data_IF_118791679484
#
_entry.id   IF_118791679484
#
_cell.length_a   1.000
_cell.length_b   1.000
_cell.length_c   1.000
_cell.angle_alpha   90.00
_cell.angle_beta   90.00
_cell.angle_gamma   90.00
#
_symmetry.space_group_name_H-M   'P 1'
#
loop_
_entity.id
_entity.type
_entity.pdbx_description
1 polymer ?
#
# COMPACT_ATOMS: atom_id res chain seq x y z
N UNK A 1 8.80 12.09 1.76
CA UNK A 1 8.20 10.35 1.66
C UNK A 1 8.46 9.62 2.71
N UNK A 2 7.25 9.02 3.37
CA UNK A 2 8.09 7.98 4.14
C UNK A 2 8.34 6.29 4.31
N UNK A 3 9.23 6.22 4.86
CA UNK A 3 9.61 4.80 4.73
C UNK A 3 10.00 3.96 5.44
N UNK A 4 10.01 2.64 5.56
CA UNK A 4 10.46 1.76 6.44
C UNK A 4 12.12 1.48 6.65
N UNK A 5 12.91 1.57 8.32
CA UNK A 5 13.99 1.42 8.04
C UNK A 5 13.77 0.71 9.46
N UNK A 6 14.91 0.35 10.34
CA UNK A 6 15.20 -0.55 11.25
C UNK A 6 16.23 -0.46 12.54
N UNK A 7 15.87 -0.17 13.63
CA UNK A 7 16.96 -0.08 14.87
C UNK A 7 17.83 -1.01 14.64
N UNK A 8 18.71 -0.85 15.40
CA UNK A 8 19.39 -1.87 15.73
C UNK A 8 19.33 -3.08 16.47
N UNK A 9 18.32 -2.81 17.04
CA UNK A 9 17.48 -3.69 17.45
C UNK A 9 16.57 -4.94 16.97
N UNK A 10 16.52 -4.39 15.84
CA UNK A 10 15.22 -5.12 14.65
C UNK A 10 14.14 -4.43 14.99
N UNK A 11 13.72 -3.86 15.81
CA UNK A 11 12.25 -3.07 15.16
C UNK A 11 12.44 -2.25 14.34
N UNK A 12 11.08 -2.36 13.36
CA UNK A 12 11.01 -1.49 12.68
C UNK A 12 10.45 -0.01 13.07
N UNK A 13 10.70 1.07 12.40
CA UNK A 13 10.23 2.61 12.42
C UNK A 13 10.59 2.96 11.27
N UNK A 14 9.78 4.28 11.00
CA UNK A 14 9.54 4.95 10.01
C UNK A 14 10.21 6.28 9.81
N UNK A 15 11.18 5.98 8.59
CA UNK A 15 11.96 7.39 8.65
C UNK A 15 11.02 8.39 7.43
N UNK A 16 11.79 10.08 7.66
CA UNK A 16 11.20 10.60 6.67
C UNK A 16 12.16 11.11 5.78
N UNK A 17 12.04 11.57 4.73
CA UNK A 17 12.35 12.28 3.20
C UNK A 17 12.13 13.26 2.84
N UNK A 18 12.65 14.34 2.62
CA UNK A 18 11.84 15.46 1.91
C UNK A 18 12.69 15.90 0.43
N UNK A 19 11.67 16.05 -0.78
CA UNK A 19 12.43 16.03 -2.14
C UNK A 19 11.32 17.51 -2.51
N UNK A 20 12.33 18.47 -3.50
CA UNK A 20 11.67 19.51 -4.22
C UNK A 20 11.48 19.03 -5.35
N UNK A 21 11.42 17.92 -5.84
CA UNK A 21 11.74 17.50 -7.38
C UNK A 21 11.04 15.85 -7.77
N UNK A 22 11.10 15.52 -5.97
CA UNK A 22 10.71 14.03 -6.09
C UNK A 22 11.61 13.13 -6.47
N UNK A 23 12.70 13.13 -7.00
CA UNK A 23 13.67 12.44 -7.47
C UNK A 23 14.99 12.51 -6.32
N UNK A 24 15.62 13.59 -5.96
CA UNK A 24 16.64 14.01 -4.95
C UNK A 24 15.97 14.04 -3.73
N UNK A 25 15.75 12.99 -2.56
CA UNK A 25 15.81 13.58 -1.13
C UNK A 25 16.84 13.90 -0.37
N UNK A 26 15.83 14.43 0.71
CA UNK A 26 16.99 14.47 2.08
C UNK A 26 16.52 13.69 2.73
N UNK A 27 17.21 13.19 3.65
CA UNK A 27 16.59 12.27 4.78
C UNK A 27 17.04 12.47 6.21
N UNK A 28 15.59 12.74 7.03
CA UNK A 28 15.47 13.32 8.34
C UNK A 28 16.59 12.35 9.14
N UNK A 29 17.57 13.09 9.87
CA UNK A 29 18.66 12.19 10.99
C UNK A 29 17.55 11.94 12.34
N UNK A 30 16.17 11.83 11.99
CA UNK A 30 15.56 11.30 13.23
C UNK A 30 14.25 10.63 12.99
N UNK A 31 14.21 9.87 13.82
CA UNK A 31 12.62 8.31 13.04
C UNK A 31 11.61 9.94 12.74
N UNK A 32 10.03 9.33 11.62
CA UNK A 32 9.29 10.30 12.19
C UNK A 32 8.24 9.42 13.00
N UNK A 33 8.24 8.33 12.52
CA UNK A 33 7.04 7.12 13.71
C UNK A 33 8.19 6.10 14.07
N UNK A 34 8.64 6.52 15.47
CA UNK A 34 9.22 4.85 16.51
C UNK A 34 7.46 4.13 17.22
N UNK A 35 8.26 3.06 17.53
CA UNK A 35 7.00 2.45 18.08
C UNK A 35 6.23 3.14 20.05
N UNK A 36 5.48 3.38 19.60
CA UNK A 36 4.82 3.40 21.23
C UNK A 36 5.63 3.18 22.49
N UNK A 37 5.69 4.25 23.53
CA UNK A 37 6.41 3.70 24.75
C UNK A 37 5.58 3.13 25.69
N UNK A 38 4.61 3.59 25.73
CA UNK A 38 3.40 3.61 26.99
C UNK A 38 1.99 3.49 26.25
N UNK A 39 0.99 2.82 26.91
CA UNK A 39 -0.64 2.79 26.85
C UNK A 39 -0.87 1.89 25.77
N UNK A 40 -2.14 1.89 25.65
CA UNK A 40 -2.38 0.47 24.46
C UNK A 40 -2.06 0.07 23.07
N UNK A 41 -1.08 1.20 22.97
CA UNK A 41 -0.13 1.55 21.27
C UNK A 41 0.77 0.39 21.44
N UNK A 42 1.47 1.00 22.33
CA UNK A 42 2.92 0.21 22.73
C UNK A 42 2.96 -1.34 22.84
N UNK A 43 1.30 -1.91 23.21
CA UNK A 43 1.45 -3.01 23.24
C UNK A 43 1.14 -3.83 21.84
N UNK A 44 0.66 -3.21 21.09
CA UNK A 44 0.21 -3.48 19.20
C UNK A 44 1.46 -2.82 18.55
N UNK A 45 2.44 -2.14 18.91
CA UNK A 45 3.98 -1.72 18.10
C UNK A 45 5.20 -2.02 18.76
N UNK A 46 4.67 -3.18 19.89
CA UNK A 46 5.76 -4.05 20.28
C UNK A 46 7.20 -4.40 19.82
N UNK A 47 7.28 -5.02 18.48
CA UNK A 47 8.29 -5.95 17.51
C UNK A 47 8.34 -4.37 16.33
N UNK A 48 7.74 -3.55 16.12
CA UNK A 48 7.54 -2.14 15.28
C UNK A 48 6.45 -1.68 14.84
N UNK A 49 6.61 -0.69 13.67
CA UNK A 49 5.68 -0.03 12.87
C UNK A 49 6.64 -0.14 11.08
N UNK A 50 5.19 -0.81 10.66
CA UNK A 50 5.88 -0.95 8.91
C UNK A 50 4.80 -0.36 8.32
N UNK A 51 5.51 -0.44 6.80
CA UNK A 51 4.65 -0.48 5.61
C UNK A 51 3.87 0.96 5.40
N UNK A 52 3.79 2.26 6.09
CA UNK A 52 3.00 2.87 5.93
C UNK A 52 2.74 3.33 4.97
N UNK A 53 1.05 4.03 5.23
CA UNK A 53 0.71 4.59 3.77
C UNK A 53 0.26 5.71 3.98
N UNK A 54 0.32 7.15 3.36
CA UNK A 54 0.05 8.26 3.31
C UNK A 54 -1.33 8.13 2.42
N UNK A 55 -2.46 8.40 2.91
CA UNK A 55 -3.22 8.67 2.99
C UNK A 55 -4.27 10.29 3.08
N UNK A 56 -4.14 11.10 1.64
CA UNK A 56 -4.87 12.31 1.79
C UNK A 56 -6.28 12.25 1.89
N UNK A 57 -7.15 13.11 2.83
CA UNK A 57 -8.14 12.59 2.72
C UNK A 57 -8.93 14.20 3.67
N UNK A 58 -9.93 14.88 3.00
CA UNK A 58 -10.47 16.16 3.93
C UNK A 58 -9.51 16.94 4.27
N UNK A 59 -8.38 17.41 3.72
CA UNK A 59 -7.19 18.36 4.37
C UNK A 59 -6.20 17.98 5.67
N UNK A 60 -6.42 16.71 5.22
CA UNK A 60 -5.05 15.94 6.23
C UNK A 60 -5.17 14.62 5.89
N UNK A 61 -3.61 13.91 6.52
CA UNK A 61 -3.23 13.38 5.81
C UNK A 61 -3.24 12.14 6.96
N UNK A 62 -4.35 11.02 6.38
CA UNK A 62 -4.33 9.78 7.08
C UNK A 62 -3.41 9.02 7.16
N UNK A 63 -2.51 8.44 7.95
CA UNK A 63 -1.50 7.40 7.96
C UNK A 63 -2.36 5.81 8.39
N UNK A 64 -1.74 4.83 7.63
CA UNK A 64 -2.23 3.75 7.56
C UNK A 64 -0.92 2.77 7.51
N UNK A 65 -0.30 2.05 9.10
CA UNK A 65 1.01 1.03 9.05
C UNK A 65 0.16 0.16 9.89
N UNK A 66 0.98 -0.86 9.83
CA UNK A 66 1.42 -2.17 10.49
C UNK A 66 1.85 -2.15 11.37
N UNK A 67 1.13 -2.18 12.96
CA UNK A 67 1.36 -2.51 14.35
C UNK A 67 1.59 -3.50 14.70
N UNK A 68 3.15 -4.14 14.61
CA UNK A 68 3.38 -5.55 15.03
C UNK A 68 3.54 -5.72 16.49
N UNK A 69 3.11 -6.78 16.61
CA UNK A 69 2.94 -7.37 17.74
C UNK A 69 3.00 -8.70 18.41
N UNK A 70 3.25 -9.51 19.25
CA UNK A 70 2.97 -10.48 19.94
C UNK A 70 1.73 -11.13 19.58
N UNK A 71 0.31 -10.36 19.74
CA UNK A 71 -0.92 -10.70 19.83
C UNK A 71 -1.05 -10.45 17.81
N UNK A 72 -0.14 -10.54 16.56
CA UNK A 72 -0.09 -9.96 15.57
C UNK A 72 0.09 -8.66 14.65
N UNK A 73 -0.38 -8.89 13.80
CA UNK A 73 -0.38 -7.62 12.76
C UNK A 73 -1.68 -6.72 12.78
N UNK A 74 -1.73 -5.98 13.50
CA UNK A 74 -3.10 -4.68 13.21
C UNK A 74 -2.85 -3.64 12.38
N UNK A 75 -3.82 -2.87 11.74
CA UNK A 75 -3.52 -1.59 11.70
C UNK A 75 -4.06 -0.96 11.98
N UNK A 76 -3.01 0.30 12.71
CA UNK A 76 -3.13 1.26 13.19
C UNK A 76 -3.41 2.35 12.19
N UNK A 77 -4.39 3.66 12.68
CA UNK A 77 -4.65 4.96 12.19
C UNK A 77 -4.40 5.76 13.02
N UNK A 78 -3.61 7.09 12.38
CA UNK A 78 -3.03 8.09 12.58
C UNK A 78 -3.26 8.95 11.80
N UNK A 79 -2.80 10.18 12.11
CA UNK A 79 -3.00 11.23 11.64
C UNK A 79 -1.97 12.26 11.52
N UNK A 80 -1.01 13.16 10.78
CA UNK A 80 -0.48 14.77 10.43
C UNK A 80 -1.16 15.33 9.53
N UNK A 81 -0.76 16.79 9.76
CA UNK A 81 -1.35 17.87 8.69
C UNK A 81 0.43 18.55 8.57
N UNK A 82 1.51 18.11 9.23
CA UNK A 82 2.23 19.34 8.63
C UNK A 82 3.48 17.91 8.51
N UNK A 83 3.75 16.57 8.69
CA UNK A 83 4.44 15.55 8.38
C UNK A 83 6.20 15.66 10.04
N UNK A 84 5.65 16.67 10.87
CA UNK A 84 6.32 17.11 12.39
C UNK A 84 5.73 16.09 13.47
N UNK A 85 4.08 15.83 13.30
CA UNK A 85 3.60 15.74 14.49
C UNK A 85 2.97 14.68 13.74
N UNK A 86 2.83 13.72 14.70
CA UNK A 86 1.73 12.35 14.21
C UNK A 86 0.87 12.17 15.76
N UNK A 87 -0.52 12.11 15.15
CA UNK A 87 -1.81 11.32 16.54
C UNK A 87 -1.81 10.19 16.22
N UNK A 88 -1.53 9.32 17.14
CA UNK A 88 -2.94 8.23 16.72
C UNK A 88 -3.84 7.64 17.25
N UNK A 89 -4.59 7.64 16.33
CA UNK A 89 -6.10 7.52 16.34
C UNK A 89 -6.86 6.22 17.24
N UNK A 90 -6.22 5.14 16.38
CA UNK A 90 -7.02 3.78 16.73
C UNK A 90 -6.47 2.51 15.85
N UNK A 91 -7.11 1.43 16.65
CA UNK A 91 -6.18 0.38 15.81
C UNK A 91 -7.72 -0.07 15.05
N UNK A 92 -7.39 -0.06 13.77
CA UNK A 92 -8.99 -0.35 12.69
C UNK A 92 -8.99 -1.76 12.36
N UNK A 93 -8.00 -2.59 12.35
CA UNK A 93 -8.52 -4.04 12.02
C UNK A 93 -8.53 -5.20 13.15
N UNK A 94 -8.77 -6.13 12.70
CA UNK A 94 -8.31 -7.03 13.72
C UNK A 94 -6.88 -7.51 13.30
N UNK A 95 -6.19 -9.11 14.22
CA UNK A 95 -5.02 -9.10 13.88
C UNK A 95 -5.34 -9.67 12.17
N UNK A 96 -3.93 -10.17 11.80
CA UNK A 96 -3.50 -10.32 10.87
C UNK A 96 -4.21 -9.76 9.80
N UNK A 97 -4.11 -8.56 9.47
CA UNK A 97 -4.73 -7.40 8.49
C UNK A 97 -3.09 -6.58 7.98
N UNK A 98 -3.18 -6.67 6.50
CA UNK A 98 -1.89 -6.12 6.21
C UNK A 98 -2.54 -4.70 4.71
N UNK A 99 -1.50 -3.89 4.86
CA UNK A 99 -1.78 -3.14 3.20
C UNK A 99 -2.91 -2.25 3.33
N UNK A 100 -3.45 -1.80 3.94
CA UNK A 100 -4.54 -0.61 4.34
C UNK A 100 -4.34 0.18 3.43
N UNK A 101 -4.97 1.15 2.69
CA UNK A 101 -5.08 1.98 1.90
C UNK A 101 -6.19 2.97 1.44
N UNK A 102 -6.40 3.82 1.76
CA UNK A 102 -7.71 4.73 1.91
C UNK A 102 -7.95 5.12 0.23
N UNK A 103 -9.54 5.55 0.08
CA UNK A 103 -9.44 6.67 -1.10
C UNK A 103 -9.69 7.93 -0.59
N UNK A 104 -9.27 9.07 -1.82
CA UNK A 104 -8.94 10.29 -1.35
C UNK A 104 -9.93 11.09 -0.96
N UNK A 105 -11.53 10.42 -0.83
CA UNK A 105 -12.58 10.87 -0.62
C UNK A 105 -13.73 10.06 -0.42
N UNK A 106 -14.94 10.17 0.28
CA UNK A 106 -16.37 9.57 1.06
C UNK A 106 -16.81 9.29 -0.85
N UNK A 107 -17.18 7.92 -1.13
CA UNK A 107 -18.15 7.27 -2.40
C UNK A 107 -19.33 7.09 -1.39
N UNK A 108 -20.19 7.62 -1.93
CA UNK A 108 -22.17 6.72 -1.25
C UNK A 108 -21.88 7.45 0.29
N UNK A 109 -21.33 8.90 0.42
CA UNK A 109 -21.11 9.19 1.61
C UNK A 109 -20.21 8.30 2.72
N UNK A 110 -19.76 7.14 2.57
CA UNK A 110 -19.45 6.31 3.27
C UNK A 110 -17.59 6.86 3.00
N UNK A 111 -16.72 6.66 3.77
CA UNK A 111 -15.05 6.24 4.12
C UNK A 111 -14.98 4.86 3.60
N UNK A 112 -13.92 4.78 2.00
CA UNK A 112 -13.65 3.39 1.78
C UNK A 112 -12.24 2.99 1.80
N UNK A 113 -12.05 2.05 2.04
CA UNK A 113 -10.59 1.18 2.31
C UNK A 113 -9.96 0.11 1.19
N UNK A 114 -9.05 -0.57 1.02
CA UNK A 114 -8.74 -1.76 0.16
C UNK A 114 -7.89 -2.06 1.30
N UNK A 115 -7.74 -3.43 1.56
CA UNK A 115 -6.95 -4.08 2.97
C UNK A 115 -6.60 -5.50 1.96
N UNK A 116 -6.03 -6.33 2.52
CA UNK A 116 -5.43 -7.39 2.51
C UNK A 116 -5.70 -8.49 4.02
N UNK A 117 -6.67 -9.38 4.79
CA UNK A 117 -6.49 -10.34 5.20
C UNK A 117 -5.57 -11.33 5.17
N UNK A 118 -4.86 -11.65 6.04
CA UNK A 118 -3.65 -12.30 5.92
C UNK A 118 -4.36 -13.90 6.94
N UNK A 119 -5.25 -14.32 6.33
CA UNK A 119 -5.56 -15.94 6.60
C UNK A 119 -4.54 -16.84 6.46
N UNK A 120 -5.39 -17.55 7.08
CA UNK A 120 -4.57 -19.01 7.26
C UNK A 120 -4.66 -19.65 5.56
N UNK A 121 -6.03 -19.27 5.38
CA UNK A 121 -6.17 -19.96 3.67
C UNK A 121 -5.52 -19.24 2.33
N UNK A 122 -5.33 -19.73 1.78
CA UNK A 122 -5.08 -18.89 0.49
C UNK A 122 -5.28 -19.16 -0.32
N UNK A 123 -5.48 -18.44 -2.11
CA UNK A 123 -4.08 -17.23 -2.00
C UNK A 123 -5.21 -15.98 -1.66
N UNK A 124 -4.06 -15.24 -0.66
CA UNK A 124 -4.54 -13.72 -0.33
C UNK A 124 -5.07 -12.41 -1.35
N UNK A 125 -6.18 -12.03 -1.12
CA UNK A 125 -7.23 -11.02 -1.98
C UNK A 125 -7.07 -9.82 -1.50
N UNK A 126 -7.08 -8.96 -2.34
CA UNK A 126 -7.50 -7.73 -2.12
C UNK A 126 -9.04 -7.09 -1.84
N UNK A 127 -9.31 -6.93 -0.41
CA UNK A 127 -10.87 -6.75 -0.29
C UNK A 127 -11.02 -5.03 -0.08
N UNK A 128 -12.51 -4.74 -0.28
CA UNK A 128 -13.28 -3.31 -0.14
C UNK A 128 -13.91 -3.52 1.27
N UNK A 129 -13.65 -2.73 2.14
CA UNK A 129 -14.44 -2.16 3.35
C UNK A 129 -14.86 -1.00 3.26
N UNK A 130 -15.82 -0.68 4.41
CA UNK A 130 -16.69 0.51 3.94
C UNK A 130 -16.72 1.20 5.93
N UNK A 131 -16.78 2.50 5.90
CA UNK A 131 -17.15 3.10 7.66
C UNK A 131 -17.53 4.44 7.62
N UNK A 132 -18.32 4.45 8.28
CA UNK A 132 -18.61 6.13 8.64
C UNK A 132 -17.60 7.00 9.13
N UNK A 133 -16.74 6.54 10.27
CA UNK A 133 -15.74 6.80 10.92
C UNK A 133 -15.17 6.91 11.07
N UNK A 134 -14.04 6.20 9.91
CA UNK A 134 -12.52 5.46 9.71
C UNK A 134 -12.29 5.15 10.81
N UNK A 135 -12.70 4.50 11.97
CA UNK A 135 -12.58 3.49 13.07
C UNK A 135 -13.19 1.77 13.09
N UNK A 136 -14.81 1.92 12.56
CA UNK A 136 -15.24 0.82 12.35
C UNK A 136 -15.78 0.77 11.22
N UNK A 137 -15.12 -0.80 10.68
CA UNK A 137 -15.04 -1.15 8.99
C UNK A 137 -16.07 -2.68 8.87
N UNK A 138 -16.63 -2.20 7.83
CA UNK A 138 -17.79 -3.18 8.46
C UNK A 138 -17.89 -3.41 6.20
N UNK A 139 -19.22 -4.16 5.75
CA UNK A 139 -19.18 -4.68 4.42
C UNK A 139 -18.53 -5.01 3.57
N UNK A 140 -17.70 -5.73 4.35
CA UNK A 140 -15.89 -6.35 3.70
C UNK A 140 -16.58 -7.40 2.65
N UNK A 141 -15.55 -7.36 1.39
CA UNK A 141 -15.53 -8.12 0.18
C UNK A 141 -14.29 -8.44 -0.34
N UNK A 142 -14.06 -9.64 -1.21
CA UNK A 142 -13.06 -9.74 -1.58
C UNK A 142 -13.50 -9.30 -2.94
N UNK A 143 -12.45 -8.35 -4.13
CA UNK A 143 -12.99 -7.11 -5.09
C UNK A 143 -11.79 -7.54 -6.19
N UNK A 144 -10.51 -8.42 -5.63
CA UNK A 144 -9.77 -8.30 -6.65
C UNK A 144 -8.96 -10.24 -6.34
N UNK A 145 -8.64 -11.14 -7.11
CA UNK A 145 -8.22 -12.30 -6.98
C UNK A 145 -6.95 -12.34 -7.47
N UNK A 146 -5.94 -13.28 -6.53
CA UNK A 146 -4.65 -13.72 -7.59
C UNK A 146 -5.45 -14.58 -8.58
N UNK A 147 -5.23 -14.60 -9.94
CA UNK A 147 -4.94 -15.44 -11.55
C UNK A 147 -4.26 -16.96 -10.80
N UNK A 148 -4.93 -18.12 -11.25
CA UNK A 148 -4.02 -19.05 -11.55
C UNK A 148 -3.33 -19.16 -12.11
N UNK A 149 -1.72 -19.92 -12.11
CA UNK A 149 -1.19 -20.02 -13.38
C UNK A 149 -0.17 -18.69 -13.75
N UNK A 150 -0.86 -17.46 -13.05
CA UNK A 150 -0.78 -16.41 -13.26
C UNK A 150 0.54 -15.34 -12.06
N UNK A 151 1.52 -14.16 -12.85
CA UNK A 151 2.58 -13.37 -12.00
C UNK A 151 1.97 -13.01 -10.75
N UNK A 152 0.69 -13.03 -10.33
CA UNK A 152 0.42 -13.10 -9.17
C UNK A 152 -0.65 -13.90 -8.61
N UNK A 153 -0.51 -14.89 -9.21
CA UNK A 153 -1.19 -16.42 -8.13
C UNK A 153 -0.64 -16.61 -6.58
N UNK A 154 -0.21 -16.19 -5.99
CA UNK A 154 0.44 -16.51 -4.90
C UNK A 154 -0.63 -15.52 -3.49
N UNK A 155 -0.39 -14.51 -4.12
CA UNK A 155 -1.05 -13.23 -3.30
C UNK A 155 -1.27 -12.02 -3.94
N UNK A 156 -2.07 -11.20 -3.77
CA UNK A 156 -2.26 -9.68 -4.05
C UNK A 156 -2.59 -9.08 -2.68
N UNK A 157 -2.41 -7.72 -2.97
CA UNK A 157 -2.25 -6.48 -2.13
C UNK A 157 -2.43 -5.47 -2.62
N UNK A 158 -2.79 -3.98 -1.66
CA UNK A 158 -2.98 -3.07 -2.25
C UNK A 158 -1.34 -2.21 -2.26
N UNK A 159 -1.18 -1.58 -3.11
CA UNK A 159 0.08 -0.76 -2.68
C UNK A 159 -0.26 0.65 -2.41
N UNK A 160 -0.82 1.81 -3.23
CA UNK A 160 -0.50 2.87 -3.03
C UNK A 160 -2.22 3.73 -2.84
N UNK A 161 -2.90 4.66 -2.21
CA UNK A 161 -4.17 4.25 -2.41
C UNK A 161 -4.51 4.71 -3.79
N UNK A 162 -5.90 4.65 -4.20
CA UNK A 162 -5.89 5.15 -5.19
C UNK A 162 -6.01 6.62 -6.05
N UNK A 163 -5.68 6.43 -7.14
CA UNK A 163 -5.62 7.63 -8.03
C UNK A 163 -6.96 8.50 -9.09
N UNK A 164 -7.77 9.38 -9.01
CA UNK A 164 -9.05 9.67 -9.39
C UNK A 164 -8.89 10.20 -10.60
N UNK A 165 -9.51 9.19 -11.77
CA UNK A 165 -8.99 9.70 -13.14
C UNK A 165 -10.51 9.52 -13.81
N UNK A 166 -10.52 10.32 -14.99
CA UNK A 166 -12.02 10.37 -15.86
C UNK A 166 -12.89 9.03 -15.65
N UNK A 167 -11.55 8.04 -16.07
CA UNK A 167 -12.19 6.55 -16.32
C UNK A 167 -12.26 5.63 -15.27
N UNK A 168 -12.19 5.92 -13.87
CA UNK A 168 -12.34 4.97 -12.77
C UNK A 168 -10.83 5.58 -11.73
N UNK A 169 -11.26 4.84 -10.40
CA UNK A 169 -9.88 4.95 -9.38
C UNK A 169 -8.82 3.99 -10.06
N UNK A 170 -7.66 4.59 -10.70
CA UNK A 170 -6.87 3.86 -10.99
C UNK A 170 -5.94 3.83 -9.71
N UNK A 171 -5.76 2.06 -9.19
CA UNK A 171 -4.94 1.49 -8.58
C UNK A 171 -3.61 0.56 -8.74
N UNK A 172 -2.81 1.04 -8.11
CA UNK A 172 -1.26 0.29 -8.08
C UNK A 172 -1.07 -0.49 -7.17
N UNK A 173 -1.66 -2.04 -7.31
CA UNK A 173 -1.23 -3.19 -6.39
C UNK A 173 0.16 -4.13 -6.47
N UNK A 174 0.37 -4.81 -5.87
CA UNK A 174 1.50 -5.93 -6.01
C UNK A 174 1.08 -7.46 -5.57
N UNK A 175 1.31 -7.59 -6.47
CA UNK A 175 1.33 -9.33 -6.84
C UNK A 175 2.20 -10.18 -6.90
N UNK A 176 2.39 -11.22 -6.47
CA UNK A 176 3.75 -12.68 -5.86
C UNK A 176 3.29 -13.50 -6.29
N UNK A 177 4.40 -13.96 -7.11
CA UNK A 177 4.46 -15.37 -7.74
C UNK A 177 5.67 -15.92 -6.53
N UNK A 178 5.35 -17.68 -6.18
CA UNK A 178 6.37 -17.75 -5.54
C UNK A 178 7.03 -19.17 -6.59
N UNK A 179 7.86 -19.33 -6.51
CA UNK A 179 9.22 -19.94 -7.30
C UNK A 179 10.00 -20.81 -6.01
N UNK A 180 10.78 -22.07 -6.93
CA UNK A 180 11.67 -22.29 -5.98
C UNK A 180 12.78 -21.95 -5.48
N UNK A 181 12.99 -20.78 -6.14
CA UNK A 181 14.17 -19.65 -5.25
C UNK A 181 13.49 -18.48 -4.63
N UNK A 182 12.23 -18.63 -4.25
CA UNK A 182 11.34 -17.84 -3.48
C UNK A 182 10.50 -17.11 -4.03
N UNK A 183 9.87 -15.91 -3.42
CA UNK A 183 8.44 -15.47 -3.55
C UNK A 183 8.95 -14.41 -4.85
N UNK A 184 8.75 -13.80 -5.77
CA UNK A 184 9.07 -12.54 -6.53
C UNK A 184 7.74 -11.75 -6.33
N UNK A 185 7.89 -10.32 -6.22
CA UNK A 185 6.92 -9.50 -5.82
C UNK A 185 6.60 -8.12 -7.46
N UNK A 186 5.69 -8.18 -7.55
CA UNK A 186 5.85 -7.80 -8.70
C UNK A 186 4.60 -6.65 -8.66
N UNK A 187 4.26 -5.25 -9.96
CA UNK A 187 3.50 -4.39 -9.61
C UNK A 187 2.41 -4.34 -10.65
N UNK A 188 1.19 -4.39 -10.62
CA UNK A 188 0.34 -4.15 -11.37
C UNK A 188 -0.93 -3.13 -11.18
N UNK A 189 -1.55 -3.11 -12.18
CA UNK A 189 -2.67 -1.89 -12.16
C UNK A 189 -4.15 -2.54 -11.64
N UNK A 190 -5.10 -2.00 -11.33
CA UNK A 190 -6.24 -2.11 -11.43
C UNK A 190 -6.93 -0.76 -11.53
N UNK A 191 -8.89 -0.83 -11.84
CA UNK A 191 -9.25 0.12 -12.46
C UNK A 191 -10.66 0.37 -11.57
N UNK A 192 -11.25 0.87 -10.67
CA UNK A 192 -12.56 0.62 -10.03
C UNK A 192 -13.57 1.70 -10.51
N UNK A 193 -14.61 1.45 -10.50
CA UNK A 193 -15.82 2.40 -10.95
C UNK A 193 -15.56 3.68 -9.36
N UNK A 194 -16.63 4.77 -10.46
CA UNK A 194 -15.92 5.82 -9.80
C UNK A 194 -17.06 6.35 -8.47
N UNK A 195 -18.31 5.89 -8.65
CA UNK A 195 -19.32 5.66 -7.97
C UNK A 195 -19.65 4.54 -7.27
N UNK A 196 -19.13 3.12 -7.59
CA UNK A 196 -19.16 1.48 -6.55
C UNK A 196 -17.64 1.18 -6.74
N UNK A 197 -16.71 1.43 -6.04
CA UNK A 197 -15.61 1.11 -6.37
C UNK A 197 -15.30 -0.53 -6.04
N UNK A 198 -16.58 -0.91 -5.19
CA UNK A 198 -16.56 -2.56 -5.50
C UNK A 198 -16.36 -3.08 -6.86
N UNK A 199 -16.83 -2.23 -7.75
CA UNK A 199 -17.03 -2.78 -9.17
C UNK A 199 -15.47 -2.65 -9.66
N UNK A 200 -14.60 -3.53 -9.87
CA UNK A 200 -13.17 -3.21 -10.57
C UNK A 200 -13.85 -3.53 -12.21
N UNK A 201 -13.55 -2.38 -13.20
CA UNK A 201 -13.81 -2.43 -14.14
C UNK A 201 -12.44 -3.32 -14.68
N UNK A 202 -11.13 -3.61 -14.44
CA UNK A 202 -10.35 -4.65 -15.06
C UNK A 202 -8.83 -4.30 -13.83
N UNK A 203 -8.51 -5.71 -14.61
CA UNK A 203 -7.25 -5.64 -13.61
C UNK A 203 -6.27 -6.26 -15.07
N UNK A 204 -4.99 -5.41 -14.80
CA UNK A 204 -3.89 -5.39 -15.67
C UNK A 204 -3.70 -7.26 -15.95
N UNK A 205 -3.59 -7.29 -17.09
CA UNK A 205 -2.86 -9.13 -17.45
C UNK A 205 -1.51 -9.18 -17.11
N UNK A 206 -1.14 -8.23 -17.48
CA UNK A 206 0.81 -8.33 -17.10
C UNK A 206 1.09 -7.42 -15.97
N UNK A 207 2.36 -7.51 -15.93
CA UNK A 207 2.94 -6.67 -14.82
C UNK A 207 3.21 -5.11 -14.83
N UNK A 208 3.01 -4.28 -14.43
CA UNK A 208 3.69 -2.95 -15.06
C UNK A 208 5.19 -2.82 -14.25
N UNK A 209 5.24 -3.54 -13.55
CA UNK A 209 6.85 -3.20 -13.49
C UNK A 209 7.41 -4.64 -12.35
N UNK A 210 8.65 -5.25 -12.70
CA UNK A 210 9.19 -6.28 -11.60
C UNK A 210 10.39 -6.18 -11.11
N UNK A 211 11.08 -6.78 -10.34
CA UNK A 211 12.22 -6.54 -10.02
C UNK A 211 13.26 -7.45 -11.31
N UNK A 212 14.49 -6.20 -11.83
CA UNK A 212 15.51 -6.03 -13.04
C UNK A 212 16.42 -5.82 -12.85
N UNK A 213 16.93 -4.60 -11.98
CA UNK A 213 17.44 -4.05 -11.06
C UNK A 213 18.58 -4.80 -10.06
N UNK A 214 19.86 -4.92 -9.70
CA UNK A 214 20.81 -5.58 -8.71
C UNK A 214 20.30 -5.40 -6.98
N UNK A 215 19.69 -4.07 -7.33
CA UNK A 215 19.12 -3.93 -5.97
C UNK A 215 17.15 -3.97 -5.63
N UNK A 216 16.88 -4.37 -6.26
CA UNK A 216 15.43 -5.01 -6.68
C UNK A 216 16.07 -6.85 -6.44
N UNK A 217 16.55 -7.38 -6.92
CA UNK A 217 16.83 -8.86 -7.08
C UNK A 217 18.10 -9.23 -5.88
N UNK A 218 18.33 -8.23 -5.14
CA UNK A 218 19.25 -8.70 -4.39
C UNK A 218 19.28 -7.73 -2.99
N UNK A 219 19.09 -7.91 -1.76
CA UNK A 219 18.70 -6.87 -0.85
C UNK A 219 18.02 -7.83 0.59
N UNK A 220 17.63 -7.20 1.41
CA UNK A 220 17.09 -7.54 2.95
C UNK A 220 15.98 -8.76 2.31
N UNK A 221 15.11 -8.67 1.58
CA UNK A 221 14.42 -9.73 1.24
C UNK A 221 14.62 -9.33 -0.52
N UNK A 222 15.00 -10.63 -1.51
CA UNK A 222 15.39 -10.81 -2.65
C UNK A 222 14.31 -10.79 -3.35
N UNK A 223 14.00 -10.11 -4.78
CA UNK A 223 13.44 -10.37 -5.83
C UNK A 223 11.88 -9.33 -5.38
N UNK A 224 12.18 -8.12 -5.02
CA UNK A 224 10.81 -7.38 -4.70
C UNK A 224 11.18 -5.96 -5.05
N UNK A 225 9.81 -5.54 -5.65
CA UNK A 225 9.09 -4.28 -5.66
C UNK A 225 8.05 -3.88 -5.16
N UNK A 226 7.94 -3.05 -4.01
CA UNK A 226 6.77 -2.92 -3.39
C UNK A 226 6.70 -1.60 -3.47
N UNK A 227 5.42 -1.44 -3.61
CA UNK A 227 5.05 0.39 -3.94
C UNK A 227 4.15 0.49 -2.64
N UNK A 228 4.20 2.12 -2.11
CA UNK A 228 3.59 1.96 -1.49
C UNK A 228 2.84 4.02 -1.21
N UNK A 229 3.33 4.27 -2.10
CA UNK A 229 3.22 5.75 -2.57
C UNK A 229 3.28 6.05 -4.05
N UNK A 230 2.13 6.62 -4.47
CA UNK A 230 2.20 7.42 -6.10
C UNK A 230 1.81 8.82 -5.68
N UNK A 231 2.28 9.86 -6.87
CA UNK A 231 1.95 11.13 -7.06
C UNK A 231 1.58 11.29 -8.26
N UNK A 232 0.28 11.65 -8.52
CA UNK A 232 -0.27 11.71 -9.84
C UNK A 232 0.58 13.37 -10.43
N UNK A 233 1.01 13.61 -11.44
CA UNK A 233 1.42 14.99 -11.75
C UNK A 233 0.44 15.92 -12.95
N UNK A 234 0.19 17.21 -13.39
CA UNK A 234 -0.73 17.56 -14.07
C UNK A 234 -0.74 17.03 -15.36
N UNK A 235 0.45 16.53 -15.65
CA UNK A 235 1.17 16.61 -17.09
C UNK A 235 0.41 15.14 -17.90
N UNK A 236 0.00 14.11 -16.11
CA UNK A 236 -0.79 12.65 -16.87
C UNK A 236 0.34 11.68 -16.75
N UNK A 237 1.85 12.39 -15.60
CA UNK A 237 2.30 11.78 -15.79
C UNK A 237 2.53 10.78 -14.12
N UNK A 238 2.39 9.70 -13.90
CA UNK A 238 2.71 9.15 -12.57
C UNK A 238 4.04 8.99 -11.88
N UNK A 239 4.44 9.38 -10.93
CA UNK A 239 5.55 8.55 -9.81
C UNK A 239 4.96 7.94 -9.27
N UNK A 240 5.59 6.35 -9.28
CA UNK A 240 6.02 5.70 -8.82
C UNK A 240 6.65 5.33 -7.63
N UNK A 241 7.20 5.32 -6.29
CA UNK A 241 7.83 4.87 -5.08
C UNK A 241 7.54 3.75 -4.65
N UNK A 242 8.71 2.69 -4.76
CA UNK A 242 8.53 1.52 -4.52
C UNK A 242 10.31 1.59 -3.54
N UNK A 243 10.31 0.36 -2.57
CA UNK A 243 10.95 -0.67 -2.05
C UNK A 243 11.81 -1.47 -3.08
N UNK A 244 12.91 -1.22 -3.00
CA UNK A 244 13.58 -2.54 -3.41
C UNK A 244 14.62 -3.42 -2.92
N UNK A 245 13.95 -4.88 -3.19
CA UNK A 245 14.84 -5.66 -2.34
C UNK A 245 14.44 -5.39 -0.58
N UNK A 246 13.52 -4.52 -0.25
CA UNK A 246 13.86 -4.68 1.20
C UNK A 246 15.00 -3.50 1.69
N UNK A 247 15.27 -2.91 0.75
CA UNK A 247 16.94 -2.85 1.40
C UNK A 247 17.09 -0.89 0.46
N UNK A 248 16.79 -0.69 -0.37
CA UNK A 248 16.67 0.93 -1.00
C UNK A 248 15.36 1.35 -1.11
N UNK A 249 14.77 2.63 -1.45
CA UNK A 249 13.64 2.99 -2.18
C UNK A 249 14.12 4.11 -3.73
N UNK A 250 13.14 2.99 -4.40
CA UNK A 250 13.50 3.69 -5.96
C UNK A 250 12.07 4.11 -6.47
N UNK A 251 12.17 4.90 -7.51
CA UNK A 251 11.19 5.87 -7.92
C UNK A 251 11.19 5.45 -9.87
N UNK A 252 10.00 5.35 -10.16
CA UNK A 252 10.24 5.85 -11.83
C UNK A 252 8.84 6.84 -12.28
N UNK A 253 8.75 6.81 -13.41
CA UNK A 253 7.64 7.19 -13.69
C UNK A 253 6.69 6.04 -15.03
N UNK A 254 5.17 6.44 -14.79
CA UNK A 254 4.49 5.61 -16.13
C UNK A 254 3.03 6.98 -16.22
N UNK A 255 2.28 6.63 -17.41
CA UNK A 255 1.60 7.67 -18.08
C UNK A 255 0.13 6.61 -17.44
N UNK A 256 -0.63 7.70 -16.55
CA UNK A 256 -1.77 7.26 -16.35
C UNK A 256 -2.74 6.97 -17.48
N UNK A 257 -2.64 7.19 -18.19
CA UNK A 257 -3.63 7.04 -19.48
C UNK A 257 -3.41 5.54 -19.83
N UNK A 258 -1.95 5.32 -20.16
CA UNK A 258 -1.17 4.21 -20.94
C UNK A 258 -2.02 2.88 -18.97
N UNK A 259 -1.47 3.43 -18.09
CA UNK A 259 -2.47 2.49 -17.03
C UNK A 259 -3.47 2.43 -17.34
N UNK A 260 -4.93 2.94 -17.33
CA UNK A 260 -6.12 2.92 -17.41
C UNK A 260 -6.34 2.19 -18.45
N UNK A 261 -5.89 2.78 -19.49
CA UNK A 261 -5.81 1.59 -21.19
C UNK A 261 -5.44 0.06 -20.57
N UNK A 262 -4.05 -0.03 -20.20
CA UNK A 262 -3.91 -1.75 -19.60
C UNK A 262 -5.14 -2.53 -19.09
N UNK A 263 -6.12 -1.82 -17.40
CA UNK A 263 -6.72 -2.41 -17.16
C UNK A 263 -8.16 -2.40 -18.07
N UNK A 264 -8.30 -1.71 -19.56
CA UNK A 264 -9.67 -1.51 -20.17
C UNK A 264 -9.32 -2.82 -20.75
N UNK A 265 -8.13 -2.36 -21.95
CA UNK A 265 -8.11 -3.20 -23.39
C UNK A 265 -7.59 -4.79 -22.99
N UNK A 266 -6.88 -4.55 -21.88
CA UNK A 266 -5.29 -5.76 -21.57
C UNK A 266 -5.69 -5.88 -20.61
N UNK A 267 -6.97 -6.66 -19.94
CA UNK A 267 -6.95 -6.89 -18.49
C UNK A 267 -7.91 -8.27 -18.13
N UNK A 268 -7.46 -8.90 -17.20
CA UNK A 268 -8.01 -9.91 -17.03
C UNK A 268 -9.17 -9.91 -15.85
N UNK A 269 -9.89 -10.90 -15.66
CA UNK A 269 -10.86 -10.74 -14.52
C UNK A 269 -10.76 -10.71 -13.04
N UNK A 270 -11.42 -9.82 -12.15
CA UNK A 270 -11.12 -9.72 -11.00
C UNK A 270 -10.99 -10.92 -9.85
N UNK A 271 -11.86 -11.37 -10.33
CA UNK A 271 -12.69 -12.27 -9.21
C UNK A 271 -12.41 -13.90 -10.27
#
# INVERSE_FOLDING_TARGET
MLFRSHLHNGRSIIGKAVSKDGYHFEVDAKPFLEPAKKGIFAEYEEYGVEDLRINPLENTYYLTYSAYSRYGVRIMLARTNDFEYTERIALISQADMRNVVLFPEKIGGKYVRLDRPHSQIMPWSIWISYSDDLIHWGNSRVIIKPAPYHWDESKVGPGSPPIKTEQGWLHIFHGVYTTMAGAVYRLGAALHDLKNPAHVIGVSDHWILQPEDPWEISGYVPNVVFTGGTIPEDDGTLKIYWGGADSVMCTGTANIKELTGLCIHSSRSPL
#
